data_IF_080275223685
#
_entry.id   IF_080275223685
#
_cell.length_a   1.000
_cell.length_b   1.000
_cell.length_c   1.000
_cell.angle_alpha   90.00
_cell.angle_beta   90.00
_cell.angle_gamma   90.00
#
_symmetry.space_group_name_H-M   'P 1'
#
loop_
_entity.id
_entity.type
_entity.pdbx_description
1 polymer ?
#
# COMPACT_ATOMS: atom_id res chain seq x y z
N UNK A 1 -7.27 -10.25 -10.52
CA UNK A 1 -7.27 -8.91 -9.14
C UNK A 1 -7.54 -7.63 -9.24
N UNK A 2 -8.24 -7.25 -8.47
CA UNK A 2 -8.97 -5.47 -8.35
C UNK A 2 -7.92 -5.28 -7.56
N UNK A 3 -7.48 -3.60 -7.75
CA UNK A 3 -7.07 -3.18 -7.10
C UNK A 3 -7.94 -1.62 -7.19
N UNK A 4 -8.23 -1.24 -5.53
CA UNK A 4 -8.61 0.24 -5.11
C UNK A 4 -7.58 1.10 -5.28
N UNK A 5 -7.33 2.22 -5.92
CA UNK A 5 -6.61 3.13 -5.57
C UNK A 5 -7.57 4.46 -4.14
N UNK A 6 -6.69 4.75 -3.08
CA UNK A 6 -7.41 5.68 -2.22
C UNK A 6 -6.57 7.03 -1.55
N UNK A 7 -6.70 7.80 -0.99
CA UNK A 7 -5.93 9.03 -0.30
C UNK A 7 -6.17 7.87 1.08
N UNK A 8 -4.53 7.93 1.79
CA UNK A 8 -4.22 7.67 3.14
C UNK A 8 -5.02 8.01 4.30
N UNK A 9 -5.59 7.06 4.98
CA UNK A 9 -6.23 7.08 6.43
C UNK A 9 -6.65 8.32 6.69
N UNK A 10 -8.10 8.35 6.99
CA UNK A 10 -9.14 9.61 7.33
C UNK A 10 -8.90 10.53 8.12
N UNK A 11 -8.24 11.54 7.54
CA UNK A 11 -8.28 12.95 7.57
C UNK A 11 -6.47 13.82 7.81
N UNK A 12 -5.59 12.32 6.89
CA UNK A 12 -4.15 12.40 7.48
C UNK A 12 -3.62 12.23 5.51
N UNK A 13 -3.21 13.56 4.58
CA UNK A 13 -2.66 13.52 3.73
C UNK A 13 -3.42 12.59 2.50
N UNK A 14 -3.56 13.42 1.47
CA UNK A 14 -4.23 13.50 0.29
C UNK A 14 -3.30 12.54 -0.52
N UNK A 15 -3.91 11.46 -1.46
CA UNK A 15 -2.97 10.78 -2.28
C UNK A 15 -2.11 11.51 -3.09
N UNK A 16 -0.77 11.21 -3.18
CA UNK A 16 -0.19 12.41 -3.89
C UNK A 16 1.29 11.44 -4.80
N UNK A 17 1.15 11.31 -5.93
CA UNK A 17 2.13 10.76 -7.22
C UNK A 17 2.77 11.79 -8.11
N UNK A 18 4.26 11.75 -8.08
CA UNK A 18 5.19 12.37 -9.67
C UNK A 18 4.73 11.48 -10.38
N UNK A 19 5.03 12.43 -11.94
CA UNK A 19 4.84 11.42 -12.63
C UNK A 19 3.70 11.22 -13.46
N UNK A 20 3.28 11.16 -15.34
CA UNK A 20 2.19 11.08 -15.69
C UNK A 20 1.34 10.31 -15.10
N UNK A 21 1.62 8.84 -14.91
CA UNK A 21 1.12 8.18 -14.11
C UNK A 21 0.87 8.58 -12.50
N UNK A 22 1.41 9.13 -12.09
CA UNK A 22 1.13 9.85 -10.77
C UNK A 22 0.10 10.63 -10.73
N UNK A 23 -0.31 11.50 -11.30
CA UNK A 23 -1.18 12.76 -11.75
C UNK A 23 -2.68 11.86 -11.86
N UNK A 24 -2.74 10.47 -13.11
CA UNK A 24 -3.67 9.78 -13.09
C UNK A 24 -3.93 8.82 -11.90
N UNK A 25 -2.98 8.24 -10.93
CA UNK A 25 -3.06 7.85 -9.79
C UNK A 25 -3.87 8.69 -8.96
N UNK A 26 -3.72 9.50 -8.64
CA UNK A 26 -4.77 10.83 -7.83
C UNK A 26 -5.88 10.91 -8.10
N UNK A 27 -6.08 11.19 -9.33
CA UNK A 27 -7.28 11.27 -10.11
C UNK A 27 -8.68 10.35 -9.39
N UNK A 28 -8.43 9.09 -10.26
CA UNK A 28 -8.69 7.77 -9.30
C UNK A 28 -8.75 7.23 -7.76
N UNK A 29 -7.78 8.28 -7.08
CA UNK A 29 -7.99 8.00 -5.87
C UNK A 29 -8.63 8.81 -5.55
N UNK A 30 -9.13 10.21 -5.95
CA UNK A 30 -10.50 10.50 -5.23
C UNK A 30 -11.71 10.06 -5.52
N UNK A 31 -11.91 9.14 -6.64
CA UNK A 31 -13.34 8.37 -6.74
C UNK A 31 -13.41 6.71 -6.29
N UNK A 32 -12.01 6.99 -5.02
CA UNK A 32 -11.80 5.52 -4.67
C UNK A 32 -11.93 4.31 -6.16
N UNK A 33 -11.50 4.61 -7.36
CA UNK A 33 -11.93 4.02 -8.44
C UNK A 33 -10.88 2.78 -8.49
N UNK A 34 -11.40 1.68 -9.10
CA UNK A 34 -11.64 -0.14 -9.36
C UNK A 34 -10.56 -0.33 -10.25
N UNK A 35 -9.34 -0.44 -10.51
CA UNK A 35 -8.59 -0.79 -11.42
C UNK A 35 -7.84 -2.11 -11.30
N UNK A 36 -7.47 -2.68 -12.92
CA UNK A 36 -7.52 -4.14 -12.58
C UNK A 36 -5.44 -4.16 -12.06
N UNK A 37 -5.52 -5.17 -12.08
CA UNK A 37 -3.88 -5.08 -11.41
C UNK A 37 -2.36 -4.73 -12.98
N UNK A 38 -2.78 -4.82 -14.33
CA UNK A 38 -2.99 -4.60 -15.37
C UNK A 38 -2.50 -2.97 -15.69
N UNK A 39 -3.84 -2.77 -15.46
CA UNK A 39 -3.58 -1.14 -15.79
C UNK A 39 -2.98 -0.23 -14.40
N UNK A 40 -3.12 -0.43 -13.39
CA UNK A 40 -2.49 -0.11 -12.17
C UNK A 40 -0.95 -0.16 -12.37
N UNK A 41 -0.50 -1.60 -12.87
CA UNK A 41 0.84 -2.06 -13.35
C UNK A 41 1.59 -0.54 -14.07
N UNK A 42 0.86 -0.61 -15.66
CA UNK A 42 1.24 0.22 -16.33
C UNK A 42 0.95 1.99 -16.05
N UNK A 43 0.11 2.50 -14.83
CA UNK A 43 0.54 3.76 -14.44
C UNK A 43 1.53 4.08 -13.21
N UNK A 44 1.99 2.52 -12.60
CA UNK A 44 3.28 2.43 -12.08
C UNK A 44 4.59 3.03 -12.71
N UNK A 45 4.41 2.41 -13.99
CA UNK A 45 5.05 2.36 -14.72
C UNK A 45 5.87 3.77 -15.33
N UNK A 46 4.94 4.59 -15.10
CA UNK A 46 4.56 5.68 -15.75
C UNK A 46 4.66 6.92 -14.50
N UNK A 47 4.62 6.23 -13.17
CA UNK A 47 4.47 7.08 -12.00
C UNK A 47 6.26 7.04 -11.91
N UNK A 48 6.54 8.74 -11.20
CA UNK A 48 8.08 8.76 -11.45
C UNK A 48 8.10 8.41 -9.56
N UNK A 49 7.30 8.94 -8.85
CA UNK A 49 7.50 8.04 -7.56
C UNK A 49 6.22 8.26 -6.68
N UNK A 50 5.77 7.63 -5.79
CA UNK A 50 4.39 7.90 -4.80
C UNK A 50 4.74 8.35 -3.38
N UNK A 51 4.21 9.52 -3.16
CA UNK A 51 4.87 10.45 -2.03
C UNK A 51 3.79 9.76 -0.73
N UNK A 52 2.50 9.94 -0.82
CA UNK A 52 1.32 9.44 -0.36
C UNK A 52 0.01 8.89 -0.82
N UNK A 53 -0.46 7.43 -0.19
CA UNK A 53 -1.37 6.71 -0.94
C UNK A 53 -1.45 5.22 -0.27
N UNK A 54 -2.44 4.76 -0.72
CA UNK A 54 -3.30 3.44 -0.18
C UNK A 54 -3.60 2.79 -1.28
N UNK A 55 -3.03 1.32 -1.64
CA UNK A 55 -3.77 0.70 -2.63
C UNK A 55 -4.47 -0.93 -2.24
N UNK A 56 -5.42 -0.87 -2.72
CA UNK A 56 -6.22 -2.22 -2.26
C UNK A 56 -6.60 -3.06 -2.71
N UNK A 57 -6.05 -4.48 -2.88
CA UNK A 57 -6.08 -5.46 -3.95
C UNK A 57 -6.72 -6.28 -2.99
N UNK A 58 -8.29 -6.57 -3.96
CA UNK A 58 -9.33 -7.45 -3.78
C UNK A 58 -9.42 -8.92 -4.35
N UNK A 59 -9.11 -10.58 -4.18
CA UNK A 59 -9.00 -11.30 -4.47
C UNK A 59 -10.38 -11.61 -5.18
N UNK A 60 -10.15 -12.62 -6.06
CA UNK A 60 -11.51 -13.00 -6.66
C UNK A 60 -12.70 -13.74 -6.03
N UNK A 61 -12.14 -14.19 -5.10
CA UNK A 61 -12.94 -15.16 -3.85
C UNK A 61 -13.66 -14.38 -2.49
N UNK A 62 -13.21 -13.62 -2.39
CA UNK A 62 -13.61 -12.48 -1.09
C UNK A 62 -13.60 -11.15 -1.50
N UNK A 63 -15.26 -10.56 -1.45
CA UNK A 63 -15.47 -9.67 -1.90
C UNK A 63 -15.64 -8.76 -0.62
N UNK A 64 -15.02 -9.15 0.25
CA UNK A 64 -15.41 -8.50 1.60
C UNK A 64 -14.06 -8.14 2.36
N UNK A 65 -13.22 -8.62 1.99
CA UNK A 65 -11.64 -8.90 2.77
C UNK A 65 -10.88 -8.35 1.71
N UNK A 66 -9.84 -7.26 2.45
CA UNK A 66 -8.92 -6.98 1.53
C UNK A 66 -7.93 -7.93 1.31
N UNK A 67 -7.39 -8.49 0.31
CA UNK A 67 -6.49 -9.37 -0.08
C UNK A 67 -4.34 -9.06 0.33
N UNK A 68 -4.83 -7.78 0.12
CA UNK A 68 -3.23 -7.17 0.04
C UNK A 68 -3.82 -5.70 0.08
N UNK A 69 -3.18 -5.15 1.49
CA UNK A 69 -3.45 -3.57 1.35
C UNK A 69 -1.62 -2.50 0.99
N UNK A 70 -0.91 -1.68 0.25
CA UNK A 70 -0.23 -1.24 0.18
C UNK A 70 -0.59 -0.29 0.48
N UNK A 71 0.10 0.66 1.53
CA UNK A 71 0.48 2.05 1.75
C UNK A 71 1.96 3.26 1.85
N UNK A 72 2.08 4.00 0.57
CA UNK A 72 2.90 4.68 0.78
C UNK A 72 3.32 6.05 1.52
N UNK A 73 4.06 6.12 2.52
CA UNK A 73 4.65 7.17 3.66
C UNK A 73 5.74 7.87 3.18
N UNK A 74 5.10 9.19 2.62
CA UNK A 74 6.25 9.71 2.40
C UNK A 74 7.56 9.84 1.45
N UNK A 75 7.37 8.53 0.59
CA UNK A 75 8.06 8.05 -0.68
C UNK A 75 9.08 7.26 0.49
N UNK A 76 9.45 7.09 1.78
CA UNK A 76 10.34 6.37 2.25
C UNK A 76 10.29 4.92 2.75
N UNK A 77 8.76 4.52 2.98
CA UNK A 77 8.88 3.37 3.62
C UNK A 77 7.33 2.60 2.71
N UNK A 78 7.27 1.67 2.28
CA UNK A 78 6.05 0.95 1.81
C UNK A 78 5.63 0.12 3.25
N UNK A 79 4.03 0.38 3.54
CA UNK A 79 3.60 -0.38 4.70
C UNK A 79 2.59 -1.42 3.55
N UNK A 80 2.78 -2.66 4.12
CA UNK A 80 2.35 -3.74 3.33
C UNK A 80 1.54 -4.45 4.45
N UNK A 81 0.45 -4.78 4.43
CA UNK A 81 -0.73 -5.58 5.36
C UNK A 81 -1.36 -6.65 4.15
N UNK A 82 -1.05 -7.88 4.01
CA UNK A 82 -1.37 -9.01 3.91
C UNK A 82 -1.31 -10.46 4.55
N UNK A 83 -1.79 -11.12 4.57
CA UNK A 83 -1.86 -12.84 5.18
C UNK A 83 -1.06 -13.75 3.72
N UNK A 84 -1.03 -13.33 2.39
CA UNK A 84 0.06 -13.81 1.88
C UNK A 84 1.26 -13.72 1.41
N UNK A 85 1.72 -14.79 2.65
CA UNK A 85 3.63 -14.69 2.37
C UNK A 85 4.32 -14.87 0.62
N UNK A 86 3.82 -14.90 0.16
CA UNK A 86 4.11 -14.84 -1.51
C UNK A 86 4.25 -13.60 -1.44
N UNK A 87 3.48 -12.62 -1.61
CA UNK A 87 2.95 -11.09 -1.97
C UNK A 87 4.12 -10.46 -1.07
N UNK A 88 4.42 -11.18 -0.01
CA UNK A 88 5.16 -10.42 0.78
C UNK A 88 6.84 -10.36 0.46
N UNK A 89 6.66 -11.88 0.36
CA UNK A 89 7.70 -12.31 -0.42
C UNK A 89 8.97 -11.48 -1.41
N UNK A 90 7.49 -11.17 -2.31
CA UNK A 90 7.73 -11.00 -3.47
C UNK A 90 8.22 -9.39 -3.23
N UNK A 91 7.44 -8.56 -2.62
CA UNK A 91 7.27 -6.94 -2.52
C UNK A 91 8.69 -6.85 -1.83
N UNK A 92 8.90 -7.10 -0.71
CA UNK A 92 10.04 -7.72 -0.07
C UNK A 92 11.47 -7.46 -0.54
N UNK A 93 11.47 -8.46 -1.80
CA UNK A 93 12.23 -8.51 -2.91
C UNK A 93 12.34 -7.26 -3.94
N UNK A 94 11.79 -6.98 -3.85
CA UNK A 94 11.59 -5.97 -5.15
C UNK A 94 11.75 -4.30 -4.59
N UNK A 95 11.27 -3.74 -3.56
CA UNK A 95 11.87 -2.48 -2.78
C UNK A 95 12.52 -2.61 -1.60
N UNK A 96 13.20 -1.82 -1.63
CA UNK A 96 14.39 -1.50 -0.20
C UNK A 96 13.90 -1.61 0.96
N UNK A 97 12.63 -0.68 1.00
CA UNK A 97 12.02 -0.39 2.78
C UNK A 97 10.58 -0.60 2.20
N UNK A 98 10.48 -2.19 3.12
CA UNK A 98 8.91 -2.93 3.54
C UNK A 98 8.86 -2.97 4.75
N UNK A 99 7.52 -2.49 5.26
CA UNK A 99 7.45 -3.20 6.62
C UNK A 99 5.74 -3.87 6.49
N UNK A 100 5.89 -4.83 7.09
CA UNK A 100 4.80 -5.19 7.19
C UNK A 100 3.59 -4.98 8.38
N UNK A 101 2.70 -4.30 8.25
CA UNK A 101 1.38 -4.07 8.87
C UNK A 101 1.38 -4.72 10.17
N UNK A 102 2.19 -6.20 10.59
CA UNK A 102 2.41 -6.87 11.82
C UNK A 102 2.95 -6.46 12.75
N UNK A 103 1.64 -5.71 13.59
CA UNK A 103 2.23 -5.54 14.98
C UNK A 103 2.45 -6.89 15.61
N UNK A 104 3.43 -7.17 15.02
CA UNK A 104 4.27 -8.21 16.81
C UNK A 104 5.03 -7.27 17.82
N UNK A 105 4.08 -6.13 17.64
CA UNK A 105 4.36 -4.86 19.12
C UNK A 105 3.88 -5.68 20.40
N UNK A 106 5.29 -7.55 20.67
CA UNK A 106 5.32 -7.77 21.63
C UNK A 106 6.86 -7.94 21.84
N UNK A 107 7.68 -7.56 21.63
CA UNK A 107 8.85 -7.78 21.47
C UNK A 107 10.07 -6.10 22.41
N UNK A 108 8.91 -4.75 22.80
CA UNK A 108 9.73 -3.90 22.95
C UNK A 108 8.83 -3.29 24.48
N UNK A 109 7.88 -4.03 25.00
CA UNK A 109 7.41 -3.96 26.29
C UNK A 109 7.86 -4.93 27.61
N UNK A 110 8.93 -5.80 27.46
CA UNK A 110 9.84 -6.40 28.47
C UNK A 110 11.02 -6.17 29.08
N UNK A 111 11.43 -4.90 28.25
CA UNK A 111 12.36 -4.58 28.89
C UNK A 111 12.02 -2.64 30.06
N UNK A 112 11.35 -2.94 30.57
CA UNK A 112 11.18 -1.41 31.16
C UNK A 112 10.00 -1.70 32.51
N UNK A 113 10.51 -3.24 33.57
CA UNK A 113 9.78 -3.14 35.04
C UNK A 113 10.70 -4.41 35.77
N UNK A 114 11.67 -3.35 35.98
CA UNK A 114 12.68 -3.85 36.93
C UNK A 114 12.78 -2.63 37.92
N UNK A 115 12.60 -2.83 39.04
CA UNK A 115 12.42 -2.34 40.38
C UNK A 115 11.22 -1.97 40.93
#
# INVERSE_FOLDING_TARGET
MVTTVKSSKDGHEWFEATGEGGEQLEELAQDNARLSGSDLAALAEETQQVIWGEFVGSGPMQSDKAWVTIRAVDSTFYEIDTDDETVLSKISSTYKDVRTGDTTITSWLSDRSGE
#
